data_IF_370601452043
#
_entry.id   IF_370601452043
#
_cell.length_a   1.000
_cell.length_b   1.000
_cell.length_c   1.000
_cell.angle_alpha   90.00
_cell.angle_beta   90.00
_cell.angle_gamma   90.00
#
_symmetry.space_group_name_H-M   'P 1'
#
loop_
_entity.id
_entity.type
_entity.pdbx_description
1 polymer ?
#
# COMPACT_ATOMS: atom_id res chain seq x y z
N UNK A 1 -13.32 -18.20 2.77
CA UNK A 1 -14.30 -17.94 2.00
C UNK A 1 -14.63 -16.71 1.20
N UNK A 2 -13.86 -15.81 2.08
CA UNK A 2 -14.29 -14.27 1.50
C UNK A 2 -13.17 -14.16 0.24
N UNK A 3 -11.83 -14.62 0.44
CA UNK A 3 -10.65 -14.14 -0.20
C UNK A 3 -11.21 -15.41 -1.22
N UNK A 4 -11.82 -16.42 -1.33
CA UNK A 4 -12.63 -17.35 -2.75
C UNK A 4 -13.31 -16.39 -3.40
N UNK A 5 -14.40 -15.68 -3.00
CA UNK A 5 -15.58 -15.11 -3.90
C UNK A 5 -14.43 -13.87 -4.44
N UNK A 6 -13.58 -12.78 -3.89
CA UNK A 6 -12.84 -12.52 -4.82
C UNK A 6 -12.18 -13.31 -5.59
N UNK A 7 -11.70 -13.96 -5.39
CA UNK A 7 -10.94 -14.72 -6.33
C UNK A 7 -11.64 -15.40 -7.67
N UNK A 8 -12.99 -15.56 -7.63
CA UNK A 8 -13.84 -15.95 -8.58
C UNK A 8 -14.43 -14.81 -9.19
N UNK A 9 -13.89 -14.04 -8.97
CA UNK A 9 -14.86 -12.30 -9.38
C UNK A 9 -16.40 -12.32 -9.45
N UNK A 10 -16.66 -13.30 -7.95
CA UNK A 10 -18.00 -13.27 -7.06
C UNK A 10 -18.54 -11.56 -6.45
N UNK A 11 -16.93 -11.23 -5.96
CA UNK A 11 -16.90 -9.67 -5.22
C UNK A 11 -15.49 -9.60 -5.42
N UNK A 12 -15.74 -7.77 -5.66
CA UNK A 12 -14.43 -7.01 -6.26
C UNK A 12 -13.39 -7.32 -5.14
N UNK A 13 -14.24 -7.05 -4.16
CA UNK A 13 -13.04 -6.85 -2.44
C UNK A 13 -13.86 -7.18 -1.68
N UNK A 14 -12.73 -7.36 -0.58
CA UNK A 14 -13.40 -8.20 0.91
C UNK A 14 -12.50 -7.12 1.99
N UNK A 15 -12.99 -7.28 3.34
CA UNK A 15 -12.00 -6.87 4.28
C UNK A 15 -11.78 -7.65 5.60
N UNK A 16 -10.91 -7.33 5.87
CA UNK A 16 -11.11 -7.90 7.67
C UNK A 16 -10.46 -6.76 8.81
N UNK A 17 -11.31 -7.02 9.72
CA UNK A 17 -11.07 -6.66 11.00
C UNK A 17 -9.89 -6.86 11.70
N UNK A 18 -9.71 -6.40 12.75
CA UNK A 18 -8.24 -6.69 13.98
C UNK A 18 -8.75 -7.83 14.40
N UNK A 19 -9.53 -8.65 14.41
CA UNK A 19 -10.67 -9.82 14.60
C UNK A 19 -10.43 -11.18 13.94
N UNK A 20 -10.14 -10.56 12.68
CA UNK A 20 -10.21 -11.19 11.21
C UNK A 20 -11.47 -11.46 10.79
N UNK A 21 -12.48 -10.88 11.22
CA UNK A 21 -13.66 -11.04 10.61
C UNK A 21 -13.98 -10.42 9.80
N UNK A 22 -15.06 -10.95 8.48
CA UNK A 22 -14.76 -10.50 7.49
C UNK A 22 -15.67 -9.34 7.38
N UNK A 23 -15.46 -7.82 6.92
CA UNK A 23 -16.72 -6.77 6.97
C UNK A 23 -16.77 -6.41 5.00
N UNK A 24 -17.78 -6.02 5.21
CA UNK A 24 -18.30 -5.62 3.91
C UNK A 24 -17.85 -3.71 3.55
N UNK A 25 -16.67 -4.12 2.72
CA UNK A 25 -16.50 -2.36 2.27
C UNK A 25 -17.22 -1.20 2.06
N UNK A 26 -18.47 -1.64 1.86
CA UNK A 26 -20.08 -0.66 1.76
C UNK A 26 -20.23 -0.58 2.88
N UNK A 27 -19.86 -0.81 4.11
CA UNK A 27 -20.48 -0.66 5.53
C UNK A 27 -19.05 -0.11 6.47
N UNK A 28 -18.22 -0.84 6.40
CA UNK A 28 -17.25 -0.41 7.24
C UNK A 28 -16.24 1.09 6.52
N UNK A 29 -16.53 1.36 5.38
CA UNK A 29 -15.93 2.90 4.81
C UNK A 29 -16.75 3.61 4.64
N UNK A 30 -18.35 3.27 4.88
CA UNK A 30 -19.65 4.18 4.47
C UNK A 30 -19.26 5.60 5.07
N UNK A 31 -18.94 6.80 4.45
CA UNK A 31 -18.81 8.25 4.77
C UNK A 31 -17.76 8.04 5.44
N UNK A 32 -17.03 7.30 5.61
CA UNK A 32 -15.42 7.60 5.63
C UNK A 32 -14.50 8.31 5.23
N UNK A 33 -12.91 9.37 5.73
CA UNK A 33 -12.36 9.69 4.93
C UNK A 33 -11.45 8.25 5.01
N UNK A 34 -10.78 7.94 3.49
CA UNK A 34 -10.36 6.71 3.92
C UNK A 34 -8.83 6.95 3.57
N UNK A 35 -8.08 6.45 3.76
CA UNK A 35 -6.21 6.84 3.76
C UNK A 35 -5.93 4.79 3.09
N UNK A 36 -5.71 5.00 1.93
CA UNK A 36 -5.42 3.49 1.55
C UNK A 36 -3.80 3.52 1.24
N UNK A 37 -2.93 2.35 1.54
CA UNK A 37 -1.69 1.54 0.98
C UNK A 37 -1.77 0.37 0.55
N UNK A 38 -1.20 0.54 -1.04
CA UNK A 38 -1.48 -0.83 -1.73
C UNK A 38 -0.01 -1.21 -1.41
N UNK A 39 0.38 -2.77 -1.42
CA UNK A 39 1.62 -3.34 -1.42
C UNK A 39 1.21 -5.14 -1.00
N UNK A 40 2.59 -5.39 -0.99
CA UNK A 40 2.66 -6.82 -1.05
C UNK A 40 2.68 -7.48 0.67
N UNK A 41 3.33 -6.48 1.49
CA UNK A 41 3.90 -6.23 2.75
C UNK A 41 4.17 -7.60 3.02
N UNK A 42 5.32 -8.66 2.18
CA UNK A 42 5.88 -9.87 2.72
C UNK A 42 7.41 -9.81 3.29
N UNK A 43 7.53 -9.37 4.51
CA UNK A 43 6.79 -9.26 5.27
C UNK A 43 6.31 -7.37 5.26
N UNK A 44 5.53 -7.06 6.15
CA UNK A 44 5.27 -5.58 7.08
C UNK A 44 6.85 -5.30 7.27
N UNK A 45 7.37 -4.35 7.07
CA UNK A 45 8.51 -3.21 7.74
C UNK A 45 8.35 -2.66 8.42
N UNK A 46 9.47 -1.92 9.21
CA UNK A 46 9.44 -0.77 9.79
C UNK A 46 9.22 0.34 8.49
N UNK A 47 9.74 0.59 7.33
CA UNK A 47 9.34 1.66 6.38
C UNK A 47 7.86 1.94 6.33
N UNK A 48 7.10 0.58 5.94
CA UNK A 48 6.20 0.71 6.01
C UNK A 48 5.01 1.01 7.08
N UNK A 49 5.83 0.86 7.92
CA UNK A 49 4.67 1.65 8.98
C UNK A 49 5.21 3.10 9.23
N UNK A 50 6.42 3.80 9.05
CA UNK A 50 6.83 4.84 8.68
C UNK A 50 6.05 5.58 8.11
N UNK A 51 5.96 4.65 6.63
CA UNK A 51 5.32 5.41 5.72
C UNK A 51 3.72 5.75 6.02
N UNK A 52 3.15 4.69 6.86
CA UNK A 52 1.79 5.20 6.68
C UNK A 52 1.21 5.64 7.86
N UNK A 53 2.06 5.94 9.31
CA UNK A 53 2.59 6.95 10.16
C UNK A 53 2.60 8.46 9.81
N UNK A 54 3.08 8.45 8.74
CA UNK A 54 3.52 10.10 8.09
C UNK A 54 2.65 10.46 7.32
N UNK A 55 2.63 9.41 6.24
CA UNK A 55 1.03 9.90 5.85
C UNK A 55 0.02 10.15 6.27
N UNK A 56 -0.81 9.30 7.57
CA UNK A 56 -1.55 9.94 8.01
C UNK A 56 -1.47 11.00 8.80
N UNK A 57 -0.29 11.22 9.32
CA UNK A 57 -0.17 12.90 9.81
C UNK A 57 -0.33 14.20 8.41
N UNK A 58 0.40 13.51 7.33
CA UNK A 58 0.10 14.51 6.29
C UNK A 58 -1.22 14.49 5.68
N UNK A 59 -2.59 13.64 6.00
CA UNK A 59 -3.46 13.45 5.75
C UNK A 59 -4.64 14.27 6.42
N UNK A 60 -4.31 13.58 7.60
CA UNK A 60 -4.89 14.66 8.97
C UNK A 60 -4.98 16.63 8.79
N UNK A 61 -4.04 16.90 8.21
CA UNK A 61 -3.78 18.31 7.71
C UNK A 61 -4.75 19.12 6.91
N UNK A 62 -5.77 17.99 6.16
CA UNK A 62 -6.40 18.17 5.24
C UNK A 62 -7.54 19.34 5.91
N UNK A 63 -8.43 19.85 5.79
CA UNK A 63 -9.58 20.88 6.48
C UNK A 63 -10.47 20.12 6.58
N UNK A 64 -11.33 19.17 6.03
CA UNK A 64 -12.28 18.47 6.41
C UNK A 64 -12.58 16.87 7.06
N UNK A 65 -11.09 16.55 7.17
CA UNK A 65 -10.21 15.28 7.66
C UNK A 65 -10.69 15.30 9.43
N UNK A 66 -11.39 14.87 9.78
CA UNK A 66 -11.52 14.05 11.25
C UNK A 66 -11.19 13.22 11.66
N UNK A 67 -10.55 12.62 12.73
CA UNK A 67 -9.43 11.59 13.02
C UNK A 67 -10.76 10.25 12.70
N UNK A 68 -12.39 10.88 13.96
CA UNK A 68 -12.90 9.66 14.09
C UNK A 68 -13.29 9.40 12.57
N UNK A 69 -13.28 10.02 11.57
CA UNK A 69 -13.79 9.97 10.31
C UNK A 69 -12.86 9.38 9.73
N UNK A 70 -11.44 9.09 10.26
CA UNK A 70 -10.24 8.44 8.75
C UNK A 70 -10.54 6.45 9.31
N UNK A 71 -10.40 6.01 8.19
CA UNK A 71 -10.33 4.69 8.07
C UNK A 71 -8.61 4.09 7.58
N UNK A 72 -7.94 3.81 8.30
CA UNK A 72 -6.76 3.21 7.33
C UNK A 72 -6.74 1.74 6.67
N UNK A 73 -6.53 1.92 5.65
CA UNK A 73 -6.40 0.15 5.25
C UNK A 73 -5.40 -0.20 4.55
N UNK A 74 -4.98 -1.29 5.04
CA UNK A 74 -3.59 -1.62 3.92
C UNK A 74 -4.44 -2.83 2.62
N UNK A 75 -3.68 -2.45 1.37
CA UNK A 75 -4.76 -3.06 0.21
C UNK A 75 -3.30 -4.60 0.25
N UNK A 76 -4.12 -5.56 -0.65
CA UNK A 76 -3.41 -6.40 -1.20
C UNK A 76 -4.29 -6.93 -2.18
N UNK A 77 -3.60 -7.06 -3.39
CA UNK A 77 -4.07 -7.31 -4.46
C UNK A 77 -4.25 -8.31 -5.00
N UNK A 78 -4.98 -9.71 -5.85
CA UNK A 78 -5.17 -10.39 -5.91
C UNK A 78 -3.84 -11.48 -6.51
N UNK A 79 -3.25 -10.14 -7.81
CA UNK A 79 -1.86 -10.47 -8.47
C UNK A 79 -0.94 -10.53 -7.19
N UNK A 80 -1.27 -9.90 -6.25
CA UNK A 80 0.50 -9.62 -5.22
C UNK A 80 0.03 -11.07 -4.39
N UNK A 81 -1.31 -11.84 -4.41
CA UNK A 81 -1.07 -13.41 -3.51
C UNK A 81 -0.62 -14.35 -4.71
N UNK A 82 -0.43 -14.19 -5.58
CA UNK A 82 -0.66 -15.07 -6.71
C UNK A 82 0.88 -15.38 -6.86
N UNK A 83 1.62 -16.94 -6.70
CA UNK A 83 2.95 -17.27 -7.14
C UNK A 83 2.13 -18.06 -8.34
N UNK A 84 2.94 -18.75 -9.11
CA UNK A 84 3.08 -19.59 -10.59
C UNK A 84 1.51 -19.53 -11.04
N UNK A 85 1.18 -18.47 -10.85
CA UNK A 85 -0.76 -18.62 -11.15
C UNK A 85 -1.30 -19.25 -10.32
N UNK A 86 -1.58 -19.51 -8.73
CA UNK A 86 -1.91 -19.98 -7.85
C UNK A 86 -1.80 -18.59 -6.70
N UNK A 87 -2.97 -18.78 -6.27
CA UNK A 87 -2.86 -18.21 -5.08
C UNK A 87 -3.02 -18.61 -3.83
N UNK A 88 -2.11 -18.19 -3.18
CA UNK A 88 -1.07 -18.96 -2.00
C UNK A 88 -2.15 -18.00 -0.66
N UNK A 89 -3.12 -18.94 -0.24
CA UNK A 89 -4.14 -18.71 0.78
C UNK A 89 -3.77 -18.69 2.03
N UNK A 90 -2.72 -19.31 2.52
CA UNK A 90 -2.08 -19.48 3.64
C UNK A 90 -0.76 -18.00 3.87
N UNK A 91 -0.18 -18.03 2.83
CA UNK A 91 0.71 -16.53 2.72
C UNK A 91 -0.10 -15.41 2.80
N UNK A 92 -1.98 -15.31 2.58
CA UNK A 92 -2.24 -14.25 2.24
C UNK A 92 -2.79 -14.18 4.20
N UNK A 93 -3.09 -15.20 4.87
CA UNK A 93 -3.55 -15.18 6.03
C UNK A 93 -2.50 -14.65 6.81
N UNK A 94 -1.12 -15.20 6.74
CA UNK A 94 0.18 -14.58 7.37
C UNK A 94 0.06 -13.06 7.29
N UNK A 95 0.00 -12.36 6.24
CA UNK A 95 0.12 -11.36 5.94
C UNK A 95 -0.77 -10.14 6.42
N UNK A 96 -2.30 -11.00 6.02
CA UNK A 96 -2.93 -10.04 7.01
C UNK A 96 -3.20 -10.16 8.58
N UNK A 97 -2.71 -11.48 9.36
CA UNK A 97 -2.77 -11.63 10.42
C UNK A 97 -1.83 -10.64 10.81
N UNK A 98 -0.49 -10.44 10.64
CA UNK A 98 0.52 -9.79 10.71
C UNK A 98 -0.05 -8.02 10.81
N UNK A 99 -0.65 -7.65 9.78
CA UNK A 99 -1.01 -6.25 9.48
C UNK A 99 -2.13 -5.70 10.66
N UNK A 100 -2.93 -6.72 10.86
CA UNK A 100 -3.95 -6.77 12.26
C UNK A 100 -3.52 -6.90 13.12
N UNK A 101 -2.52 -7.57 13.52
CA UNK A 101 -1.97 -7.63 14.90
C UNK A 101 -1.21 -6.05 15.58
N UNK A 102 -0.98 -5.29 14.21
CA UNK A 102 -0.36 -4.07 14.36
C UNK A 102 -1.47 -2.90 14.42
N UNK A 103 -2.81 -3.80 14.52
CA UNK A 103 -3.73 -2.32 14.84
C UNK A 103 -4.47 -1.86 12.85
N UNK A 104 -4.03 -2.56 12.43
CA UNK A 104 -4.82 -2.38 10.86
C UNK A 104 -5.61 -3.19 10.26
N UNK A 105 -6.51 -2.78 9.40
CA UNK A 105 -7.49 -3.26 8.42
C UNK A 105 -6.79 -3.31 7.24
N UNK A 106 -7.17 -4.93 6.36
CA UNK A 106 -6.80 -5.23 5.81
C UNK A 106 -7.89 -5.38 4.60
N UNK A 107 -7.62 -4.81 3.37
CA UNK A 107 -8.52 -5.28 2.45
C UNK A 107 -7.87 -5.90 1.15
N UNK A 108 -8.47 -7.14 0.62
CA UNK A 108 -8.14 -7.51 -0.38
C UNK A 108 -9.28 -6.96 -1.89
N UNK A 109 -8.73 -6.90 -3.15
CA UNK A 109 -8.81 -6.27 -4.00
C UNK A 109 -8.54 -7.42 -5.92
N UNK A 110 -9.04 -6.82 -6.47
CA UNK A 110 -9.03 -7.40 -8.05
C UNK A 110 -8.99 -6.26 -8.50
N UNK A 111 -8.84 -4.89 -8.25
CA UNK A 111 -8.67 -3.74 -8.79
C UNK A 111 -6.90 -3.74 -9.04
N UNK A 112 -6.47 -3.39 -10.31
CA UNK A 112 -4.98 -3.76 -10.90
C UNK A 112 -4.51 -2.13 -10.83
N UNK A 113 -5.12 -1.29 -10.92
CA UNK A 113 -5.36 0.25 -11.44
C UNK A 113 -6.06 1.19 -10.33
N UNK A 114 -5.02 2.29 -9.74
CA UNK A 114 -5.32 2.99 -8.27
C UNK A 114 -6.48 3.67 -8.59
N UNK A 115 -7.00 4.31 -10.05
CA UNK A 115 -8.14 5.00 -10.79
C UNK A 115 -9.29 3.96 -10.11
N UNK A 116 -9.38 2.70 -10.83
CA UNK A 116 -10.68 1.80 -10.70
C UNK A 116 -10.63 1.35 -9.19
N UNK A 117 -9.69 1.11 -8.41
CA UNK A 117 -9.89 0.91 -6.62
C UNK A 117 -10.47 2.12 -6.02
N UNK A 118 -10.28 3.77 -7.03
CA UNK A 118 -11.15 4.75 -6.03
C UNK A 118 -12.28 4.96 -6.65
N UNK A 119 -13.06 4.83 -7.75
CA UNK A 119 -14.50 4.60 -8.69
C UNK A 119 -14.89 3.66 -7.74
N UNK A 120 -14.40 2.37 -7.68
CA UNK A 120 -15.02 1.65 -6.84
C UNK A 120 -15.07 1.96 -4.98
N UNK A 121 -14.09 3.00 -4.36
CA UNK A 121 -14.62 3.55 -3.14
C UNK A 121 -15.34 4.80 -3.15
N UNK A 122 -15.34 5.54 -4.23
CA UNK A 122 -15.89 7.11 -4.00
C UNK A 122 -17.61 6.82 -3.65
N UNK A 123 -18.24 6.02 -4.51
CA UNK A 123 -19.62 5.82 -3.71
C UNK A 123 -19.51 5.32 -2.78
N UNK A 124 -18.84 4.86 -1.83
CA UNK A 124 -19.15 3.98 -0.13
C UNK A 124 -18.58 5.64 0.44
N UNK A 125 -17.22 6.49 -0.23
CA UNK A 125 -16.92 7.63 0.52
C UNK A 125 -18.08 8.64 1.05
N UNK A 126 -18.74 8.68 0.08
CA UNK A 126 -19.79 9.60 -0.34
C UNK A 126 -19.06 11.13 -0.36
N UNK A 127 -18.19 11.66 -0.70
CA UNK A 127 -17.31 12.68 -1.01
C UNK A 127 -16.62 12.83 0.01
N UNK A 128 -16.49 12.02 0.62
CA UNK A 128 -15.06 12.26 1.56
C UNK A 128 -13.94 12.09 1.02
N UNK A 129 -12.99 12.39 1.46
CA UNK A 129 -10.99 12.25 0.87
C UNK A 129 -10.83 10.80 0.87
N UNK A 130 -10.34 10.42 -0.27
CA UNK A 130 -9.71 9.33 -0.41
C UNK A 130 -8.15 9.46 -0.71
N UNK A 131 -7.39 9.54 0.62
CA UNK A 131 -5.75 9.59 0.08
C UNK A 131 -4.98 8.08 -0.18
N UNK A 132 -4.57 8.24 -1.25
CA UNK A 132 -3.59 6.77 -1.64
C UNK A 132 -1.97 7.37 -1.24
N UNK A 133 -1.48 6.44 -0.30
CA UNK A 133 0.39 6.75 -0.13
C UNK A 133 0.89 5.45 -1.13
N UNK A 134 1.89 5.83 -1.18
CA UNK A 134 2.88 5.34 -2.30
C UNK A 134 3.81 5.90 -2.13
N UNK A 135 5.48 4.90 -2.78
CA UNK A 135 6.33 5.22 -2.46
C UNK A 135 6.55 6.45 -4.08
N UNK A 136 7.60 6.68 -4.11
CA UNK A 136 7.98 7.41 -4.87
C UNK A 136 8.28 6.85 -6.40
N UNK A 137 9.02 5.83 -6.29
CA UNK A 137 9.19 4.96 -7.53
C UNK A 137 7.82 4.59 -8.42
N UNK A 138 6.51 3.93 -6.81
CA UNK A 138 5.33 3.90 -7.55
C UNK A 138 4.55 4.93 -8.17
N UNK A 139 4.95 5.86 -7.57
CA UNK A 139 4.44 7.46 -8.46
C UNK A 139 4.38 7.14 -10.15
N UNK A 140 6.11 6.68 -10.64
CA UNK A 140 6.43 6.81 -12.00
C UNK A 140 5.79 5.83 -12.83
N UNK A 141 5.49 4.48 -12.30
CA UNK A 141 4.45 3.69 -12.77
C UNK A 141 2.58 4.16 -13.09
N UNK A 142 2.39 5.32 -12.10
CA UNK A 142 0.98 5.88 -12.32
C UNK A 142 0.96 6.63 -13.26
N UNK A 143 2.48 7.19 -13.95
CA UNK A 143 2.58 7.91 -14.53
C UNK A 143 3.22 7.48 -16.34
N UNK A 144 3.28 5.93 -16.62
CA UNK A 144 3.27 5.00 -17.50
C UNK A 144 2.34 5.03 -18.52
N UNK A 145 1.88 6.02 -19.57
CA UNK A 145 1.14 5.60 -20.70
C UNK A 145 0.66 4.00 -20.94
N UNK A 146 1.64 3.42 -20.72
CA UNK A 146 1.14 2.03 -21.68
C UNK A 146 0.79 1.01 -20.55
N UNK A 147 0.23 1.83 -19.55
CA UNK A 147 -0.89 1.03 -18.91
C UNK A 147 -2.15 1.45 -18.94
N UNK A 148 -3.07 2.54 -19.50
CA UNK A 148 -3.50 3.45 -19.66
C UNK A 148 -4.10 3.05 -21.25
N UNK A 149 -2.93 1.72 -22.45
CA UNK A 149 -4.01 2.02 -23.56
C UNK A 149 -4.68 1.47 -24.02
N UNK A 150 -5.71 0.96 -22.95
CA UNK A 150 -7.41 0.04 -22.90
C UNK A 150 -8.47 1.33 -22.74
N UNK A 151 -8.10 2.68 -22.54
CA UNK A 151 -8.49 3.61 -22.54
C UNK A 151 -8.75 4.39 -23.34
N UNK A 152 -10.08 4.95 -23.83
CA UNK A 152 -10.10 6.16 -25.29
C UNK A 152 -9.19 7.20 -25.17
N UNK A 153 -9.10 7.88 -24.05
CA UNK A 153 -8.62 9.16 -23.19
C UNK A 153 -6.87 8.84 -22.76
N UNK A 154 -6.78 7.55 -22.51
CA UNK A 154 -5.30 6.84 -22.08
C UNK A 154 -5.10 7.56 -20.84
N UNK A 155 -3.89 7.90 -19.88
CA UNK A 155 -3.88 8.67 -19.01
C UNK A 155 -4.62 10.09 -18.27
N UNK A 156 -4.91 10.46 -19.15
CA UNK A 156 -5.77 11.77 -18.87
C UNK A 156 -7.17 11.08 -18.49
N UNK A 157 -7.45 9.91 -19.34
CA UNK A 157 -9.05 9.78 -18.76
C UNK A 157 -8.62 8.85 -17.47
N UNK A 158 -7.36 8.16 -17.11
CA UNK A 158 -7.19 7.69 -15.68
C UNK A 158 -7.21 8.39 -14.61
N UNK A 159 -6.48 9.89 -14.94
CA UNK A 159 -6.24 10.44 -14.24
C UNK A 159 -7.95 11.18 -14.02
N UNK A 160 -8.55 11.81 -14.55
CA UNK A 160 -10.01 12.49 -14.46
C UNK A 160 -10.93 11.43 -13.87
N UNK A 161 -10.92 10.31 -13.87
CA UNK A 161 -11.20 9.55 -13.14
C UNK A 161 -11.03 8.95 -11.53
N UNK A 162 -9.66 9.32 -11.77
CA UNK A 162 -9.27 8.94 -10.14
C UNK A 162 -9.36 10.10 -9.24
N UNK A 163 -9.16 11.51 -10.09
CA UNK A 163 -8.80 12.42 -8.99
C UNK A 163 -10.19 13.26 -8.97
N UNK A 164 -10.99 13.54 -10.15
CA UNK A 164 -12.55 13.77 -10.05
C UNK A 164 -13.37 12.79 -8.88
N UNK A 165 -12.46 12.29 -8.10
CA UNK A 165 -13.48 11.44 -6.98
C UNK A 165 -12.94 11.78 -5.47
N UNK A 166 -12.48 12.83 -5.48
CA UNK A 166 -11.49 13.94 -4.20
C UNK A 166 -10.18 12.81 -3.97
N UNK A 167 -10.09 12.25 -4.86
CA UNK A 167 -8.58 11.81 -4.66
C UNK A 167 -7.28 12.40 -4.17
N UNK A 168 -6.63 12.32 -3.60
CA UNK A 168 -5.13 12.84 -3.35
C UNK A 168 -4.22 11.48 -3.16
N UNK A 169 -2.92 11.95 -3.90
CA UNK A 169 -1.36 10.97 -3.65
C UNK A 169 -0.88 11.53 -2.95
N UNK A 170 -0.51 10.72 -1.87
CA UNK A 170 0.91 11.27 -1.12
C UNK A 170 1.88 10.40 -1.21
N UNK A 171 3.21 11.20 -1.67
CA UNK A 171 4.50 10.21 -2.03
C UNK A 171 5.24 10.26 -0.97
N UNK A 172 5.64 9.12 -0.53
CA UNK A 172 6.92 9.07 0.51
C UNK A 172 8.34 8.69 -0.40
N UNK A 173 9.45 9.11 -0.08
CA UNK A 173 10.31 9.29 -0.06
C UNK A 173 11.19 7.70 -0.33
N UNK A 174 11.97 7.33 -1.47
CA UNK A 174 12.98 6.48 -1.23
C UNK A 174 14.14 6.75 -1.67
N UNK A 175 15.11 6.26 -0.56
CA UNK A 175 16.56 5.83 -1.10
C UNK A 175 17.06 4.80 -2.55
N UNK A 176 17.86 5.37 -2.84
CA UNK A 176 18.73 4.77 -3.82
C UNK A 176 19.77 4.61 -3.51
N UNK A 177 20.44 2.64 -3.65
CA UNK A 177 21.45 2.37 -3.25
C UNK A 177 22.12 2.48 -4.18
N UNK A 178 22.13 2.86 -5.72
CA UNK A 178 23.02 2.69 -6.71
C UNK A 178 24.08 4.56 -6.59
N UNK A 179 23.31 5.25 -6.30
CA UNK A 179 23.76 6.67 -6.40
C UNK A 179 23.80 7.23 -4.94
N UNK A 180 23.14 6.68 -3.54
CA UNK A 180 23.11 7.09 -2.62
C UNK A 180 22.30 8.27 -2.30
N UNK A 181 21.25 8.91 -3.27
CA UNK A 181 20.34 9.65 -3.08
C UNK A 181 18.96 9.46 -2.59
N UNK A 182 18.29 10.05 -2.22
CA UNK A 182 16.71 10.11 -1.85
C UNK A 182 16.26 11.06 -2.74
N UNK A 183 15.22 10.01 -3.25
CA UNK A 183 13.79 10.41 -4.40
C UNK A 183 12.59 10.67 -3.83
N UNK A 184 12.55 12.14 -3.91
CA UNK A 184 11.33 12.35 -4.09
C UNK A 184 10.48 13.08 -5.02
N UNK A 185 9.20 13.89 -5.02
CA UNK A 185 8.49 14.40 -5.58
C UNK A 185 9.44 15.92 -6.53
N UNK A 186 10.46 16.69 -5.56
CA UNK A 186 11.30 17.73 -6.33
C UNK A 186 12.49 17.26 -7.27
N UNK A 187 13.01 15.34 -6.85
CA UNK A 187 14.04 15.03 -7.90
C UNK A 187 13.31 13.63 -8.60
N UNK A 188 12.43 13.52 -8.40
CA UNK A 188 11.81 12.23 -9.48
C UNK A 188 11.86 12.43 -11.17
N UNK A 189 12.05 11.59 -11.94
CA UNK A 189 12.17 12.19 -13.17
C UNK A 189 11.14 10.87 -14.03
N UNK A 190 10.16 11.79 -14.61
CA UNK A 190 9.19 10.47 -15.07
C UNK A 190 9.55 11.05 -16.40
N UNK A 191 8.63 11.04 -17.43
CA UNK A 191 9.16 10.82 -18.82
C UNK A 191 8.57 12.70 -19.07
N UNK A 192 9.04 13.08 -19.84
CA UNK A 192 9.56 14.74 -19.95
C UNK A 192 8.05 15.13 -20.61
N UNK A 193 7.39 14.77 -21.26
CA UNK A 193 6.19 14.98 -22.11
C UNK A 193 4.88 15.05 -21.13
N UNK A 194 5.07 14.30 -19.69
CA UNK A 194 4.43 14.34 -18.45
C UNK A 194 4.97 14.95 -17.24
N UNK A 195 5.32 16.01 -17.54
CA UNK A 195 6.43 16.58 -16.38
C UNK A 195 5.72 17.70 -15.99
N UNK A 196 4.99 18.48 -17.03
CA UNK A 196 3.68 19.64 -17.21
C UNK A 196 2.71 19.05 -16.18
N UNK A 197 2.20 17.87 -16.73
CA UNK A 197 0.68 16.98 -15.46
C UNK A 197 1.34 16.87 -14.09
N UNK A 198 2.42 16.40 -13.98
CA UNK A 198 2.73 16.14 -12.49
C UNK A 198 3.33 17.75 -11.87
N UNK A 199 3.04 18.62 -12.64
CA UNK A 199 3.07 20.08 -11.92
C UNK A 199 1.95 20.35 -11.58
N UNK A 200 1.31 20.31 -12.53
CA UNK A 200 -0.44 20.62 -12.25
C UNK A 200 -0.95 20.29 -11.39
N UNK A 201 -0.81 18.83 -11.23
CA UNK A 201 -1.45 17.78 -9.56
C UNK A 201 -0.63 18.61 -8.54
N UNK A 202 0.73 18.41 -8.29
CA UNK A 202 1.16 19.22 -7.39
C UNK A 202 0.83 20.62 -6.90
N UNK A 203 0.78 21.58 -8.07
CA UNK A 203 -0.27 22.90 -8.11
C UNK A 203 -1.24 22.68 -7.28
N UNK A 204 -2.25 21.95 -7.62
CA UNK A 204 -3.60 21.51 -7.36
C UNK A 204 -3.77 20.81 -5.97
N UNK A 205 -2.50 20.81 -5.85
CA UNK A 205 -2.86 19.79 -4.02
C UNK A 205 -3.45 18.08 -4.37
N UNK A 206 -3.32 17.69 -5.42
CA UNK A 206 -3.34 16.36 -5.88
C UNK A 206 -2.58 15.49 -5.68
N UNK A 207 -1.43 15.93 -5.69
CA UNK A 207 -0.08 14.87 -5.38
C UNK A 207 0.57 15.78 -4.38
N UNK A 208 1.04 15.00 -3.28
CA UNK A 208 1.80 15.70 -2.24
C UNK A 208 2.53 15.01 -1.89
N UNK A 209 3.59 15.82 -1.23
CA UNK A 209 5.09 15.15 -0.60
C UNK A 209 4.26 14.66 0.74
N UNK A 210 4.88 13.47 1.78
CA UNK A 210 5.19 13.42 2.65
C UNK A 210 6.23 13.73 3.25
N UNK A 211 6.35 15.14 4.16
CA UNK A 211 7.77 15.54 4.08
C UNK A 211 8.37 14.98 5.65
N UNK A 212 7.83 14.64 6.42
CA UNK A 212 8.34 13.91 7.77
C UNK A 212 7.93 12.16 7.26
N UNK A 213 9.67 11.86 7.52
CA UNK A 213 10.02 10.58 7.29
C UNK A 213 11.34 9.91 8.28
N UNK A 214 11.76 9.06 8.68
CA UNK A 214 12.93 8.69 9.14
C UNK A 214 14.02 7.99 7.99
N UNK A 215 15.10 9.16 7.77
CA UNK A 215 15.86 9.05 6.96
C UNK A 215 16.22 7.36 7.23
N UNK A 216 16.68 6.72 8.23
CA UNK A 216 17.53 5.49 8.39
C UNK A 216 16.41 4.57 8.26
N UNK A 217 15.60 4.69 7.84
CA UNK A 217 14.39 3.32 7.59
C UNK A 217 14.33 3.39 5.51
N UNK A 218 14.89 4.33 5.21
CA UNK A 218 14.38 4.08 3.60
C UNK A 218 15.45 3.15 2.60
N UNK A 219 16.34 2.55 3.22
CA UNK A 219 17.48 1.60 2.86
C UNK A 219 16.35 -0.08 3.28
N UNK A 220 15.60 0.04 3.70
CA UNK A 220 14.49 -1.36 4.25
C UNK A 220 13.80 -1.84 2.97
N UNK A 221 14.18 -2.70 2.05
CA UNK A 221 13.71 -3.72 1.12
C UNK A 221 12.89 -4.74 1.18
N UNK A 222 11.66 -4.48 1.14
CA UNK A 222 10.62 -5.89 1.69
C UNK A 222 10.93 -7.06 1.14
N UNK A 223 11.47 -7.29 -0.01
CA UNK A 223 12.30 -7.84 -0.92
C UNK A 223 13.56 -8.52 0.01
N UNK A 224 14.66 -7.72 -0.01
CA UNK A 224 15.76 -8.27 0.66
C UNK A 224 15.26 -8.93 2.14
N UNK A 225 14.39 -8.08 2.87
CA UNK A 225 14.04 -8.80 3.83
C UNK A 225 13.78 -10.41 4.33
N UNK A 226 12.48 -10.42 2.81
CA UNK A 226 12.21 -11.93 2.62
C UNK A 226 13.26 -12.87 2.51
N UNK A 227 14.24 -12.49 1.74
CA UNK A 227 15.76 -12.92 1.18
C UNK A 227 16.32 -13.45 2.63
N UNK A 228 16.23 -12.44 3.49
CA UNK A 228 17.42 -12.86 4.53
C UNK A 228 16.70 -13.61 5.72
N UNK A 229 15.40 -13.30 5.48
CA UNK A 229 14.35 -14.79 6.19
C UNK A 229 14.67 -15.84 5.93
N UNK A 230 14.60 -16.31 4.57
CA UNK A 230 14.74 -17.77 3.95
C UNK A 230 16.05 -18.17 4.17
N UNK A 231 17.27 -17.35 4.05
CA UNK A 231 18.44 -17.29 3.79
C UNK A 231 19.11 -17.76 5.57
N UNK A 232 18.30 -17.54 6.59
CA UNK A 232 18.03 -17.95 7.81
C UNK A 232 19.08 -16.92 8.17
N UNK A 233 19.20 -15.72 8.02
CA UNK A 233 20.22 -14.32 8.39
C UNK A 233 19.41 -13.96 9.42
N UNK A 234 20.25 -13.47 10.55
CA UNK A 234 19.29 -13.20 11.78
C UNK A 234 19.27 -11.29 11.51
N UNK A 235 19.81 -10.63 10.52
CA UNK A 235 19.84 -9.12 10.48
C UNK A 235 18.23 -8.69 10.15
N UNK A 236 17.26 -9.55 9.03
CA UNK A 236 16.43 -9.00 9.05
C UNK A 236 15.30 -8.39 10.11
N UNK A 237 15.93 -9.30 11.41
CA UNK A 237 14.85 -8.56 12.80
C UNK A 237 14.46 -7.33 12.83
N UNK A 238 16.25 -6.18 12.95
CA UNK A 238 16.15 -5.13 13.00
C UNK A 238 15.17 -4.41 12.23
N UNK A 239 14.91 -4.76 10.62
CA UNK A 239 14.26 -4.15 9.44
C UNK A 239 12.52 -4.29 9.60
N UNK A 240 12.04 -4.89 10.58
CA UNK A 240 10.32 -5.55 10.57
C UNK A 240 10.68 -5.21 12.50
N UNK A 241 8.87 -4.76 12.56
CA UNK A 241 8.38 -4.23 13.86
C UNK A 241 9.13 -5.82 15.16
N UNK A 242 8.95 -5.35 15.80
CA UNK A 242 9.33 -6.18 17.21
C UNK A 242 8.26 -7.75 17.17
N UNK A 243 7.23 -6.88 17.27
CA UNK A 243 5.53 -7.84 16.93
C UNK A 243 5.92 -8.84 15.79
N UNK A 244 6.24 -8.31 14.54
CA UNK A 244 6.18 -8.79 13.07
C UNK A 244 7.22 -9.78 13.61
N UNK A 245 8.43 -9.44 14.03
CA UNK A 245 9.93 -10.37 13.89
C UNK A 245 9.32 -11.38 15.17
N UNK A 246 8.91 -11.32 16.09
CA UNK A 246 8.14 -12.42 17.22
C UNK A 246 7.35 -13.13 16.36
N UNK A 247 6.24 -12.98 15.80
CA UNK A 247 5.58 -13.46 14.87
C UNK A 247 5.64 -14.99 14.22
N UNK A 248 6.78 -13.87 12.84
CA UNK A 248 7.75 -14.47 12.04
C UNK A 248 8.55 -16.02 12.43
N UNK A 249 8.80 -15.80 13.67
CA UNK A 249 9.69 -16.84 14.60
C UNK A 249 9.08 -18.03 15.00
N UNK A 250 7.34 -17.45 15.70
CA UNK A 250 6.89 -18.16 16.53
C UNK A 250 6.05 -19.37 15.23
N UNK A 251 5.42 -18.62 14.49
CA UNK A 251 4.55 -19.11 13.28
C UNK A 251 5.52 -19.62 12.28
N UNK A 252 6.86 -19.74 12.08
CA UNK A 252 7.84 -20.15 11.37
C UNK A 252 7.12 -19.35 9.44
N UNK A 253 6.89 -18.05 9.51
CA UNK A 253 6.50 -17.78 8.38
C UNK A 253 7.17 -17.55 7.54
N UNK A 254 7.56 -17.12 5.85
CA UNK A 254 7.87 -16.33 5.59
C UNK A 254 8.98 -17.51 4.58
N UNK A 255 9.13 -18.79 5.32
CA UNK A 255 9.67 -19.50 4.99
C UNK A 255 11.19 -19.62 5.90
N UNK A 256 11.26 -18.53 7.40
CA UNK A 256 11.83 -18.96 8.22
C UNK A 256 11.97 -20.11 8.58
N UNK A 257 13.49 -20.74 9.16
CA UNK A 257 13.62 -22.08 9.91
C UNK A 257 14.15 -22.15 11.30
N UNK A 258 13.38 -22.27 12.02
CA UNK A 258 14.46 -22.60 13.29
C UNK A 258 15.85 -22.88 13.10
N UNK A 259 16.93 -22.53 13.82
CA UNK A 259 18.06 -23.17 13.64
C UNK A 259 18.08 -23.79 14.86
N UNK A 260 18.55 -25.57 14.36
CA UNK A 260 18.34 -26.69 15.84
C UNK A 260 19.51 -26.10 16.12
N UNK A 261 19.69 -25.84 17.81
CA UNK A 261 20.42 -25.40 18.87
C UNK A 261 21.23 -26.94 18.83
N UNK A 262 22.08 -27.28 17.90
CA UNK A 262 23.11 -28.51 18.32
C UNK A 262 23.43 -28.72 19.63
N UNK A 263 22.76 -28.94 20.53
CA UNK A 263 23.47 -29.09 22.07
C UNK A 263 24.72 -30.57 21.80
#
# INVERSE_FOLDING_TARGET
IALNLVKRGITDSTMFDLSKNVLQPTTALYKKNILLTRGRFRPVTKVHIDMIENGRKAFMEENDVKEEDVSVVFELTLKDLTADGKILVQDFLDRADLLSSLGYTVMVSNYLKHYKMVEYLAPIARGKLIGVILGVYNLNTIFEEKYYGNLPGGLLEAFGRGFGHHMKIYVYPAFNVEDGEIYDLNNIEIAPNLVGLLNYMRDNDKIKEIKEFNPKLLHIMSDDVLSKIKAGASSWEEDVPESVGKAIKFYELFGYQKKEIKV
#
